data_IF_201129146412
#
_entry.id   IF_201129146412
#
_cell.length_a   1.000
_cell.length_b   1.000
_cell.length_c   1.000
_cell.angle_alpha   90.00
_cell.angle_beta   90.00
_cell.angle_gamma   90.00
#
_symmetry.space_group_name_H-M   'P 1'
#
loop_
_entity.id
_entity.type
_entity.pdbx_description
1 polymer ?
#
# COMPACT_ATOMS: atom_id res chain seq x y z
N UNK A 1 -39.26 -12.43 -12.85
CA UNK A 1 -37.43 -13.17 -12.43
C UNK A 1 -36.74 -12.27 -12.74
N UNK A 2 -36.27 -12.31 -11.49
CA UNK A 2 -35.12 -10.59 -11.16
C UNK A 2 -34.37 -11.35 -11.76
N UNK A 3 -33.71 -10.94 -12.77
CA UNK A 3 -32.12 -11.15 -13.21
C UNK A 3 -30.88 -9.98 -12.88
N UNK A 4 -31.30 -9.30 -12.00
CA UNK A 4 -30.33 -7.91 -10.95
C UNK A 4 -29.10 -9.03 -10.21
N UNK A 5 -29.68 -10.23 -10.10
CA UNK A 5 -28.90 -10.84 -8.69
C UNK A 5 -27.79 -12.06 -9.45
N UNK A 6 -27.70 -11.86 -10.61
CA UNK A 6 -26.95 -13.10 -11.20
C UNK A 6 -26.01 -12.19 -11.70
N UNK A 7 -25.91 -11.24 -12.22
CA UNK A 7 -24.80 -10.13 -13.14
C UNK A 7 -23.90 -9.62 -11.98
N UNK A 8 -24.47 -9.26 -10.90
CA UNK A 8 -23.77 -8.85 -9.56
C UNK A 8 -22.60 -10.08 -9.05
N UNK A 9 -22.99 -11.29 -9.55
CA UNK A 9 -22.08 -12.55 -8.65
C UNK A 9 -21.29 -12.79 -9.71
N UNK A 10 -21.35 -12.50 -11.28
CA UNK A 10 -20.13 -12.23 -12.22
C UNK A 10 -19.44 -11.53 -12.38
N UNK A 11 -19.59 -10.34 -12.26
CA UNK A 11 -19.04 -9.67 -11.96
C UNK A 11 -18.41 -9.30 -10.49
N UNK A 12 -18.59 -9.82 -9.62
CA UNK A 12 -17.87 -10.30 -8.05
C UNK A 12 -16.75 -10.99 -7.84
N UNK A 13 -17.03 -12.24 -9.78
CA UNK A 13 -16.19 -12.87 -9.67
C UNK A 13 -15.13 -12.24 -10.69
N UNK A 14 -15.65 -11.41 -11.46
CA UNK A 14 -14.57 -11.77 -12.53
C UNK A 14 -13.95 -10.07 -11.62
N UNK A 15 -14.30 -9.58 -11.03
CA UNK A 15 -13.25 -8.34 -10.48
C UNK A 15 -12.32 -9.28 -9.02
N UNK A 16 -12.78 -10.09 -8.34
CA UNK A 16 -12.30 -10.86 -7.57
C UNK A 16 -11.21 -11.54 -8.37
N UNK A 17 -11.00 -11.75 -9.43
CA UNK A 17 -10.01 -12.47 -10.11
C UNK A 17 -9.19 -11.69 -10.38
N UNK A 18 -9.29 -10.37 -11.53
CA UNK A 18 -9.11 -9.04 -11.62
C UNK A 18 -8.31 -8.91 -10.42
N UNK A 19 -8.69 -8.31 -9.44
CA UNK A 19 -7.52 -7.79 -7.93
C UNK A 19 -7.00 -9.26 -7.70
N UNK A 20 -7.18 -10.62 -7.11
CA UNK A 20 -6.50 -11.39 -7.21
C UNK A 20 -5.99 -11.81 -8.15
N UNK A 21 -5.61 -10.96 -9.21
CA UNK A 21 -4.76 -11.30 -10.09
C UNK A 21 -3.37 -10.06 -10.10
N UNK A 22 -4.50 -9.17 -9.89
CA UNK A 22 -3.79 -7.51 -9.67
C UNK A 22 -2.74 -7.76 -8.46
N UNK A 23 -3.59 -8.43 -7.65
CA UNK A 23 -2.68 -8.80 -5.98
C UNK A 23 -1.76 -9.94 -6.38
N UNK A 24 -1.52 -11.15 -7.00
CA UNK A 24 -1.13 -11.93 -7.25
C UNK A 24 -0.07 -11.54 -8.48
N UNK A 25 -0.44 -10.82 -9.41
CA UNK A 25 0.69 -10.40 -9.96
C UNK A 25 1.61 -9.13 -9.64
N UNK A 26 1.42 -8.46 -8.49
CA UNK A 26 1.56 -7.55 -7.38
C UNK A 26 2.72 -8.23 -6.76
N UNK A 27 2.38 -9.35 -6.22
CA UNK A 27 3.22 -10.57 -5.27
C UNK A 27 3.91 -11.52 -6.42
N UNK A 28 4.33 -11.07 -7.48
CA UNK A 28 4.64 -12.05 -8.71
C UNK A 28 5.42 -11.35 -9.76
N UNK A 29 5.10 -10.59 -10.15
CA UNK A 29 5.51 -9.88 -11.70
C UNK A 29 5.74 -8.22 -11.31
N UNK A 30 5.56 -7.32 -10.40
CA UNK A 30 5.96 -6.00 -10.93
C UNK A 30 7.30 -5.88 -9.86
N UNK A 31 8.32 -5.88 -10.54
CA UNK A 31 9.33 -5.21 -10.50
C UNK A 31 9.40 -3.89 -9.42
N UNK A 32 9.87 -3.58 -7.75
CA UNK A 32 9.58 -2.20 -6.94
C UNK A 32 9.73 -1.20 -8.11
N UNK A 33 10.91 -1.08 -9.46
CA UNK A 33 10.38 -0.04 -10.24
C UNK A 33 9.11 0.36 -11.07
N UNK A 34 8.39 -0.41 -11.19
CA UNK A 34 7.17 -0.18 -11.97
C UNK A 34 5.79 0.34 -11.08
N UNK A 35 5.88 -0.66 -9.71
CA UNK A 35 4.99 -0.01 -8.96
C UNK A 35 5.26 0.76 -8.50
N UNK A 36 6.41 1.78 -8.62
CA UNK A 36 7.24 2.93 -7.91
C UNK A 36 6.83 4.53 -8.98
N UNK A 37 7.13 3.89 -10.26
CA UNK A 37 6.52 4.53 -10.92
C UNK A 37 4.84 5.13 -11.01
N UNK A 38 4.07 3.88 -11.37
CA UNK A 38 2.82 4.34 -11.27
C UNK A 38 2.19 5.19 -10.05
N UNK A 39 3.16 4.85 -8.57
CA UNK A 39 2.69 5.38 -7.67
C UNK A 39 2.76 7.05 -7.95
N UNK A 40 4.31 7.50 -8.21
CA UNK A 40 4.21 8.95 -8.66
C UNK A 40 3.44 9.61 -9.65
N UNK A 41 2.80 8.77 -10.58
CA UNK A 41 2.42 9.19 -11.56
C UNK A 41 0.55 9.62 -11.07
N UNK A 42 0.63 8.00 -10.03
CA UNK A 42 -1.28 8.12 -9.32
C UNK A 42 -1.02 9.30 -8.54
N UNK A 43 -0.01 9.82 -7.98
CA UNK A 43 -0.25 10.99 -6.95
C UNK A 43 -0.53 12.18 -6.98
N UNK A 44 -0.81 12.27 -8.84
CA UNK A 44 -1.72 13.76 -9.82
C UNK A 44 -2.35 13.31 -9.86
N UNK A 45 -3.33 12.04 -9.72
CA UNK A 45 -4.35 11.43 -10.89
C UNK A 45 -5.44 12.12 -9.63
N UNK A 46 -6.67 12.08 -10.47
CA UNK A 46 -7.73 11.80 -9.63
C UNK A 46 -8.20 10.94 -8.65
N UNK A 47 -8.99 11.04 -7.21
CA UNK A 47 -9.21 10.44 -6.83
C UNK A 47 -10.65 9.24 -7.13
N UNK A 48 -10.92 8.08 -7.18
CA UNK A 48 -10.81 7.39 -6.50
C UNK A 48 -9.06 6.23 -6.73
N UNK A 49 -8.45 6.34 -7.79
CA UNK A 49 -8.09 5.56 -8.63
C UNK A 49 -6.55 6.04 -7.96
N UNK A 50 -6.08 7.23 -7.66
CA UNK A 50 -4.57 7.49 -7.00
C UNK A 50 -5.06 6.90 -5.31
N UNK A 51 -5.67 6.64 -5.00
CA UNK A 51 -5.65 6.16 -3.48
C UNK A 51 -5.64 4.61 -3.57
N UNK A 52 -6.41 3.84 -4.65
CA UNK A 52 -6.12 2.39 -4.83
C UNK A 52 -4.37 1.78 -5.44
N UNK A 53 -4.04 2.93 -6.26
CA UNK A 53 -2.40 2.31 -6.66
C UNK A 53 -1.39 2.57 -5.37
N UNK A 54 -2.00 4.00 -5.18
CA UNK A 54 -0.86 4.01 -3.41
C UNK A 54 -1.11 3.09 -2.18
N UNK A 55 -2.07 2.74 -1.88
CA UNK A 55 -2.09 1.58 -1.15
C UNK A 55 -1.53 0.13 -1.99
N UNK A 56 -2.51 0.27 -2.76
CA UNK A 56 -1.52 -1.22 -3.42
C UNK A 56 -0.06 -1.40 -3.06
N UNK A 57 0.42 -0.62 -3.71
CA UNK A 57 2.00 -0.83 -3.93
C UNK A 57 2.73 -0.28 -2.33
N UNK A 58 1.86 -0.19 -1.49
CA UNK A 58 3.10 0.02 -0.05
C UNK A 58 2.52 -1.18 0.36
N UNK A 59 1.12 -1.96 0.22
CA UNK A 59 0.77 -3.18 0.89
C UNK A 59 0.98 -3.94 -0.02
N UNK A 60 1.69 -4.14 -1.02
CA UNK A 60 2.47 -4.83 -1.37
C UNK A 60 4.06 -5.10 -1.61
N UNK A 61 4.56 -3.79 -0.72
CA UNK A 61 5.85 -4.08 -0.52
C UNK A 61 5.85 -4.60 0.96
N UNK A 62 5.15 -4.41 1.78
CA UNK A 62 5.36 -4.53 2.95
C UNK A 62 4.91 -6.22 2.91
N UNK A 63 3.79 -6.30 2.24
CA UNK A 63 3.56 -7.84 2.24
C UNK A 63 4.71 -9.09 1.97
N UNK A 64 5.79 -8.25 1.21
CA UNK A 64 6.69 -9.39 0.65
C UNK A 64 8.22 -9.06 1.68
N UNK A 65 8.50 -7.97 2.65
CA UNK A 65 9.55 -7.31 2.78
C UNK A 65 9.45 -6.61 4.36
N UNK A 66 7.84 -6.38 4.82
CA UNK A 66 8.07 -5.67 5.79
C UNK A 66 7.70 -4.42 5.60
N UNK A 67 7.75 -3.45 6.85
CA UNK A 67 7.93 -2.30 7.31
C UNK A 67 9.38 -1.82 6.87
N UNK A 68 10.37 -2.56 7.09
CA UNK A 68 11.84 -2.17 6.62
C UNK A 68 12.00 -1.90 4.99
N UNK A 69 11.25 -2.60 4.15
CA UNK A 69 12.09 -3.19 3.17
C UNK A 69 11.07 -2.06 2.28
N UNK A 70 9.74 -1.30 3.03
CA UNK A 70 9.24 -0.16 2.65
C UNK A 70 9.88 1.39 3.00
N UNK A 71 10.67 1.20 3.91
CA UNK A 71 11.43 2.25 4.19
C UNK A 71 12.63 2.68 3.86
N UNK A 72 13.51 1.59 3.09
CA UNK A 72 14.04 1.50 2.24
C UNK A 72 14.05 1.58 0.54
N UNK A 73 12.96 1.75 0.21
CA UNK A 73 12.21 1.58 -1.03
C UNK A 73 12.30 3.37 -1.07
N UNK A 74 13.37 3.35 -2.40
CA UNK A 74 13.59 4.86 -3.21
C UNK A 74 11.98 4.98 -4.02
N UNK A 75 11.16 5.42 -3.82
CA UNK A 75 10.15 5.59 -4.29
C UNK A 75 10.39 6.85 -5.88
N UNK A 76 9.82 6.77 -6.61
CA UNK A 76 9.82 7.63 -7.83
C UNK A 76 9.44 8.72 -7.52
N UNK A 77 9.75 10.15 -7.56
CA UNK A 77 9.48 11.30 -7.17
C UNK A 77 9.78 11.72 -6.26
N UNK A 78 10.10 10.83 -5.11
CA UNK A 78 10.29 10.50 -3.74
C UNK A 78 8.90 11.03 -2.66
N UNK A 79 7.67 10.70 -2.98
CA UNK A 79 6.30 11.00 -2.55
C UNK A 79 6.44 10.80 -1.06
N UNK A 80 5.91 12.28 -0.26
CA UNK A 80 5.91 12.35 1.09
C UNK A 80 4.99 11.42 1.69
N UNK A 81 5.69 10.68 2.84
CA UNK A 81 5.10 9.31 3.24
C UNK A 81 3.59 9.23 3.72
N UNK A 82 3.25 10.84 4.22
CA UNK A 82 2.17 11.16 4.74
C UNK A 82 1.26 10.87 3.88
N UNK A 83 1.47 10.60 2.36
CA UNK A 83 0.56 10.26 1.50
C UNK A 83 0.13 9.01 1.63
N UNK A 84 0.81 7.53 1.91
CA UNK A 84 0.37 6.76 1.91
C UNK A 84 -0.46 6.49 3.57
N UNK A 85 -0.09 7.20 4.49
CA UNK A 85 -1.02 6.90 5.56
C UNK A 85 -2.12 7.64 5.14
N UNK A 86 -2.44 8.80 4.76
CA UNK A 86 -3.65 9.54 4.36
C UNK A 86 -4.81 8.33 3.33
N UNK A 87 -3.94 7.69 2.50
CA UNK A 87 -4.78 6.88 1.75
C UNK A 87 -4.88 5.40 2.24
N UNK A 88 -4.26 5.23 3.37
CA UNK A 88 -4.64 3.91 4.19
C UNK A 88 -5.58 4.47 5.10
N UNK A 89 -5.87 5.44 5.60
CA UNK A 89 -6.99 6.04 6.51
C UNK A 89 -8.27 6.13 5.52
N UNK A 90 -8.22 6.03 4.50
CA UNK A 90 -9.32 6.72 3.41
C UNK A 90 -10.13 5.63 3.07
N UNK A 91 -9.01 4.56 3.07
CA UNK A 91 -9.60 2.82 2.79
C UNK A 91 -10.62 2.97 4.14
N UNK A 92 -10.30 3.17 4.88
CA UNK A 92 -10.44 2.69 6.52
C UNK A 92 -9.59 1.91 7.20
N UNK A 93 -8.05 1.93 6.45
CA UNK A 93 -7.16 0.94 7.09
C UNK A 93 -6.46 1.85 8.19
N UNK A 94 -6.76 2.03 8.99
CA UNK A 94 -6.32 2.67 10.49
C UNK A 94 -5.11 2.15 11.20
N UNK A 95 -4.71 0.79 10.59
CA UNK A 95 -4.11 0.29 11.80
C UNK A 95 -2.48 0.13 10.75
N UNK A 96 -2.75 0.00 9.26
CA UNK A 96 -1.73 0.25 8.59
C UNK A 96 -1.27 1.15 8.46
N UNK A 97 -2.14 2.25 8.54
CA UNK A 97 -2.00 4.16 8.51
C UNK A 97 -1.22 4.42 10.11
N UNK A 98 -1.29 3.11 10.93
CA UNK A 98 -0.90 4.30 12.19
C UNK A 98 0.45 3.14 12.37
N UNK A 99 0.58 2.31 12.09
CA UNK A 99 2.02 1.20 11.78
C UNK A 99 3.28 2.18 10.87
N UNK A 100 2.33 2.80 9.74
CA UNK A 100 3.43 2.97 8.85
C UNK A 100 3.75 4.12 9.29
N UNK A 101 3.08 5.56 10.34
CA UNK A 101 3.19 6.39 10.76
C UNK A 101 4.21 6.26 11.83
N UNK A 102 4.17 4.97 12.76
CA UNK A 102 4.93 4.73 13.75
C UNK A 102 6.45 3.90 13.14
N UNK A 103 6.36 4.13 12.49
CA UNK A 103 7.78 3.57 11.55
C UNK A 103 8.63 4.26 10.98
N UNK A 104 7.66 5.83 10.38
CA UNK A 104 8.44 6.73 9.68
C UNK A 104 8.34 7.64 11.46
N UNK A 105 8.08 7.80 12.27
CA UNK A 105 8.35 8.19 13.19
C UNK A 105 9.74 8.14 13.72
N UNK A 106 9.91 6.48 14.29
CA UNK A 106 10.62 6.00 14.59
C UNK A 106 12.20 6.20 13.61
N UNK A 107 12.44 7.14 12.38
CA UNK A 107 13.76 7.54 12.28
C UNK A 107 14.05 9.14 12.58
N UNK A 108 12.93 9.38 13.10
CA UNK A 108 13.31 10.96 13.35
C UNK A 108 13.53 11.96 13.07
N UNK A 109 13.33 11.80 11.44
CA UNK A 109 13.22 12.66 10.03
C UNK A 109 12.80 13.82 9.89
N UNK A 110 12.69 14.91 9.57
CA UNK A 110 11.73 15.76 9.37
C UNK A 110 10.97 15.80 8.04
N UNK A 111 11.75 15.06 6.97
CA UNK A 111 11.46 14.58 5.55
C UNK A 111 11.87 13.74 5.25
N UNK A 112 11.37 11.84 5.86
CA UNK A 112 12.68 11.00 5.55
C UNK A 112 12.23 10.80 4.01
N UNK A 113 11.28 10.84 3.22
CA UNK A 113 10.91 10.91 1.86
C UNK A 113 12.56 11.10 0.84
N UNK A 114 13.03 12.52 1.28
CA UNK A 114 14.22 13.06 0.83
C UNK A 114 15.70 12.65 1.41
N UNK A 115 15.65 11.72 2.28
CA UNK A 115 16.61 11.34 3.07
C UNK A 115 17.30 10.45 2.96
N UNK A 116 17.61 9.44 1.47
CA UNK A 116 17.91 8.29 1.30
C UNK A 116 19.03 7.30 2.54
N UNK A 117 19.58 7.78 1.66
CA UNK A 117 21.33 8.05 3.10
C UNK A 117 21.11 8.03 3.48
N UNK A 118 20.33 9.03 4.68
CA UNK A 118 20.08 8.67 6.05
C UNK A 118 18.88 7.15 6.89
N UNK A 119 18.11 6.85 6.05
CA UNK A 119 16.88 6.22 6.32
C UNK A 119 17.70 4.91 6.37
N UNK A 120 18.50 4.58 5.24
CA UNK A 120 19.56 3.50 5.04
C UNK A 120 20.49 3.61 6.33
N UNK A 121 21.57 4.28 6.38
CA UNK A 121 22.24 4.25 7.73
C UNK A 121 21.49 3.74 9.30
N UNK A 122 19.97 4.35 9.16
CA UNK A 122 19.25 4.37 10.38
C UNK A 122 18.72 2.88 10.30
N UNK A 123 18.57 2.49 8.92
CA UNK A 123 17.99 1.04 9.02
C UNK A 123 19.39 -0.22 8.74
N UNK A 124 20.63 0.09 8.33
CA UNK A 124 21.26 -1.23 8.44
C UNK A 124 21.82 -0.72 10.26
N UNK A 125 21.67 0.13 10.81
CA UNK A 125 22.16 0.54 12.58
C UNK A 125 20.82 -0.70 13.30
N UNK A 126 19.96 -0.45 12.54
CA UNK A 126 18.51 -1.20 13.56
C UNK A 126 18.41 -2.80 12.89
N UNK A 127 18.94 -3.24 11.92
CA UNK A 127 19.30 -4.56 11.68
C UNK A 127 20.68 -5.09 12.37
N UNK A 128 21.43 -4.77 13.16
CA UNK A 128 22.08 -4.57 13.96
C UNK A 128 21.94 -4.93 15.45
N UNK A 129 20.76 -3.99 15.72
CA UNK A 129 20.26 -3.93 17.12
C UNK A 129 18.87 -5.17 17.17
N UNK A 130 18.98 -6.31 18.10
CA UNK A 130 17.94 -6.38 18.71
C UNK A 130 16.68 -5.87 18.89
N UNK A 131 16.39 -4.41 19.50
CA UNK A 131 15.22 -4.15 19.97
C UNK A 131 14.76 -3.05 18.84
N UNK A 132 15.55 -2.24 17.95
CA UNK A 132 15.16 -2.08 16.42
C UNK A 132 14.44 -3.47 15.81
N UNK A 133 14.84 -3.96 15.36
CA UNK A 133 14.54 -5.16 14.81
C UNK A 133 13.31 -5.99 15.39
N UNK A 134 13.02 -5.95 16.68
CA UNK A 134 11.55 -6.45 17.33
C UNK A 134 10.22 -5.62 16.64
N UNK A 135 10.86 -4.19 17.07
CA UNK A 135 9.63 -2.96 16.64
C UNK A 135 9.27 -3.01 15.21
N UNK A 136 9.99 -2.94 14.49
CA UNK A 136 9.33 -2.95 12.88
C UNK A 136 8.87 -4.08 12.76
N UNK A 137 9.25 -5.58 12.75
CA UNK A 137 8.34 -7.09 12.95
C UNK A 137 7.59 -6.81 13.60
N UNK A 138 6.96 -6.07 14.68
CA UNK A 138 6.23 -6.27 15.89
C UNK A 138 4.88 -4.89 15.16
N UNK A 139 5.41 -4.10 14.80
CA UNK A 139 4.43 -3.20 14.07
C UNK A 139 4.08 -4.36 12.19
N UNK A 140 5.41 -4.49 11.68
CA UNK A 140 4.46 -4.95 10.27
C UNK A 140 3.66 -6.65 10.74
N UNK A 141 3.64 -6.89 11.92
CA UNK A 141 2.61 -8.22 12.67
C UNK A 141 1.91 -7.55 12.88
N UNK A 142 1.39 -6.42 13.44
CA UNK A 142 0.25 -5.73 13.62
C UNK A 142 -0.46 -5.49 12.24
N UNK A 143 -0.14 -5.64 11.52
CA UNK A 143 -0.77 -5.02 9.69
C UNK A 143 -0.80 -6.22 9.25
N UNK A 144 -0.51 -7.22 9.53
CA UNK A 144 -0.33 -8.59 8.44
C UNK A 144 -1.94 -9.00 9.05
N UNK A 145 -2.98 -8.62 8.34
CA UNK A 145 -3.82 -8.87 8.26
C UNK A 145 -4.73 -8.60 6.76
N UNK A 146 -5.51 -9.52 6.01
CA UNK A 146 -6.15 -9.70 4.82
C UNK A 146 -7.66 -8.69 5.03
N UNK A 147 -7.82 -7.91 6.13
CA UNK A 147 -8.15 -6.35 6.11
C UNK A 147 -8.07 -5.55 5.40
N UNK A 148 -6.48 -5.13 5.19
CA UNK A 148 -6.01 -4.00 3.78
C UNK A 148 -6.61 -4.76 2.78
N UNK A 149 -6.58 -5.38 2.19
CA UNK A 149 -6.65 -6.28 0.82
C UNK A 149 -8.80 -5.72 0.81
N UNK A 150 -9.37 -6.43 1.93
CA UNK A 150 -10.28 -6.04 2.15
C UNK A 150 -11.32 -5.28 2.03
N UNK A 151 -10.40 -4.15 2.69
CA UNK A 151 -11.61 -3.03 2.30
C UNK A 151 -10.85 -1.87 1.33
N UNK A 152 -9.71 -2.10 0.47
CA UNK A 152 -9.14 -1.90 -0.80
C UNK A 152 -10.47 -2.50 -2.15
N UNK A 153 -10.86 -3.76 -1.70
CA UNK A 153 -12.30 -4.11 -2.52
C UNK A 153 -13.21 -3.58 -2.16
N UNK A 154 -13.36 -3.13 -0.83
CA UNK A 154 -14.59 -2.50 -0.23
C UNK A 154 -14.79 -0.87 -0.86
N UNK A 155 -13.49 -0.03 -1.07
CA UNK A 155 -13.41 1.36 -1.34
C UNK A 155 -13.94 1.01 -2.87
N UNK A 156 -13.13 0.10 -3.35
CA UNK A 156 -13.17 0.05 -5.39
C UNK A 156 -14.76 0.00 -5.43
N UNK A 157 -15.67 -0.79 -4.72
CA UNK A 157 -17.01 -0.90 -4.92
C UNK A 157 -17.40 0.19 -4.67
N UNK A 158 -17.64 0.91 -3.55
CA UNK A 158 -18.16 1.66 -3.16
C UNK A 158 -17.35 3.22 -4.07
N UNK A 159 -17.08 2.89 -5.33
CA UNK A 159 -16.52 4.28 -6.18
C UNK A 159 -16.53 3.21 -7.53
N UNK A 160 -17.39 2.10 -8.05
CA UNK A 160 -17.77 1.52 -8.58
C UNK A 160 -18.33 2.16 -10.40
N UNK A 161 -18.92 3.37 -10.10
CA UNK A 161 -19.00 4.21 -11.31
C UNK A 161 -17.96 5.01 -11.91
N UNK A 162 -16.56 4.93 -10.99
CA UNK A 162 -15.65 6.00 -11.73
C UNK A 162 -14.76 4.71 -12.66
N UNK A 163 -14.64 3.51 -11.88
CA UNK A 163 -13.61 2.57 -12.50
C UNK A 163 -14.44 1.71 -13.69
N UNK A 164 -15.86 2.15 -13.35
CA UNK A 164 -16.32 1.28 -14.69
C UNK A 164 -16.50 2.08 -15.95
N UNK A 165 -16.17 3.22 -15.49
CA UNK A 165 -16.15 4.39 -16.68
C UNK A 165 -14.30 4.16 -17.79
N UNK A 166 -13.73 3.68 -17.13
CA UNK A 166 -12.23 3.68 -17.08
C UNK A 166 -11.82 2.00 -17.89
N UNK A 167 -12.59 1.50 -18.40
CA UNK A 167 -12.84 0.03 -19.13
C UNK A 167 -13.35 -0.07 -20.08
#
# INVERSE_FOLDING_TARGET
MDLSRSDDLILDAAWRMSLNKLARDAKGRFSESRLAEEVSDAANTNEPYSTVLIVLSAQGIIDNGGLCAFLESDWPHSPPYDLFTVRCRKIGATASAQAITSAIDWLGLEEPHLEQAKRDALLDDFRDDETGTHLLHKLGASIYDDDVWQKLVDFIKDNSDYFDQQI
#
